data_IF_843006139422
#
_entry.id   IF_843006139422
#
_cell.length_a   1.000
_cell.length_b   1.000
_cell.length_c   1.000
_cell.angle_alpha   90.00
_cell.angle_beta   90.00
_cell.angle_gamma   90.00
#
_symmetry.space_group_name_H-M   'P 1'
#
loop_
_entity.id
_entity.type
_entity.pdbx_description
1 polymer ?
#
# COMPACT_ATOMS: atom_id res chain seq x y z
N UNK A 1 -7.42 -4.71 -13.61
CA UNK A 1 -7.00 -3.62 -12.84
C UNK A 1 -5.85 -2.99 -13.47
N UNK A 2 -5.31 -1.53 -13.96
CA UNK A 2 -4.95 -1.10 -14.06
C UNK A 2 -3.48 -0.36 -13.07
N UNK A 3 -2.47 -0.44 -13.14
CA UNK A 3 -1.06 -0.48 -12.26
C UNK A 3 -0.23 1.06 -12.97
N UNK A 4 -0.78 2.15 -11.73
CA UNK A 4 0.50 3.18 -11.76
C UNK A 4 1.61 3.80 -10.64
N UNK A 5 2.11 3.70 -11.06
CA UNK A 5 2.94 4.65 -10.08
C UNK A 5 3.90 5.42 -9.94
N UNK A 6 4.50 6.61 -9.12
CA UNK A 6 5.62 7.62 -8.72
C UNK A 6 6.93 6.74 -9.48
N UNK A 7 7.55 7.27 -9.77
CA UNK A 7 9.07 6.35 -10.12
C UNK A 7 9.88 7.18 -10.15
N UNK A 8 11.40 7.12 -9.42
CA UNK A 8 12.05 7.86 -9.32
C UNK A 8 13.83 7.84 -8.90
N UNK A 9 14.58 8.09 -10.13
CA UNK A 9 16.08 7.91 -9.99
C UNK A 9 16.68 8.74 -9.12
N UNK A 10 17.32 8.61 -8.10
CA UNK A 10 18.07 9.56 -7.33
C UNK A 10 18.90 8.93 -6.31
N UNK A 11 20.32 9.60 -6.80
CA UNK A 11 21.36 8.62 -5.59
C UNK A 11 21.91 7.50 -6.20
N UNK A 12 21.59 7.14 -7.79
CA UNK A 12 22.01 6.10 -8.30
C UNK A 12 21.11 5.25 -8.10
N UNK A 13 19.84 5.42 -7.04
CA UNK A 13 18.86 4.27 -6.66
C UNK A 13 17.64 4.74 -7.43
N UNK A 14 16.53 3.58 -7.64
CA UNK A 14 15.44 3.59 -8.15
C UNK A 14 14.21 3.33 -7.15
N UNK A 15 13.30 4.49 -6.87
CA UNK A 15 12.27 4.40 -6.20
C UNK A 15 10.58 4.41 -6.53
N UNK A 16 10.09 3.65 -5.99
CA UNK A 16 8.51 3.30 -6.73
C UNK A 16 7.81 3.86 -5.36
N UNK A 17 7.11 5.01 -5.48
CA UNK A 17 6.08 5.57 -4.63
C UNK A 17 4.47 5.60 -4.92
N UNK A 18 3.56 5.61 -4.04
CA UNK A 18 2.61 6.78 -4.17
C UNK A 18 1.65 5.75 -5.76
N UNK A 19 1.80 4.38 -5.35
CA UNK A 19 1.06 3.27 -6.44
C UNK A 19 -0.22 3.59 -6.58
N UNK A 20 -1.03 3.56 -7.24
CA UNK A 20 -2.47 3.50 -7.83
C UNK A 20 -2.82 1.99 -8.46
N UNK A 21 -3.88 1.45 -7.69
CA UNK A 21 -4.63 0.18 -8.32
C UNK A 21 -5.50 0.94 -8.46
N UNK A 22 -5.92 0.85 -10.03
CA UNK A 22 -7.14 0.94 -10.71
C UNK A 22 -8.15 0.14 -11.18
N UNK A 23 -9.39 -0.22 -10.40
CA UNK A 23 -10.02 -0.94 -10.54
C UNK A 23 -11.51 -0.63 -11.48
N UNK A 24 -11.87 -1.01 -12.47
CA UNK A 24 -12.82 -0.68 -13.28
C UNK A 24 -13.01 0.23 -13.78
N UNK A 25 -13.78 1.68 -14.08
CA UNK A 25 -13.85 2.57 -14.64
C UNK A 25 -13.35 4.02 -14.00
N UNK A 26 -13.99 4.18 -12.34
CA UNK A 26 -13.82 4.76 -11.26
C UNK A 26 -12.53 4.99 -10.64
N UNK A 27 -12.38 6.14 -10.67
CA UNK A 27 -11.42 7.40 -10.08
C UNK A 27 -11.40 7.70 -9.03
N UNK A 28 -12.32 7.16 -8.41
CA UNK A 28 -12.59 7.46 -6.62
C UNK A 28 -11.83 7.01 -5.65
N UNK A 29 -11.80 7.18 -4.21
CA UNK A 29 -10.68 6.45 -3.34
C UNK A 29 -11.89 5.26 -2.57
N UNK A 30 -11.15 3.78 -3.31
CA UNK A 30 -12.04 3.25 -2.31
C UNK A 30 -11.30 2.70 -0.88
N UNK A 31 -9.99 2.67 -1.25
CA UNK A 31 -9.14 1.78 -0.02
C UNK A 31 -7.65 2.53 -0.49
N UNK A 32 -7.31 1.95 0.74
CA UNK A 32 -5.22 2.11 1.08
C UNK A 32 -4.52 0.57 1.44
N UNK A 33 -3.64 0.43 1.27
CA UNK A 33 -3.12 -0.60 1.89
C UNK A 33 -1.27 0.01 2.07
N UNK A 34 -0.91 -0.42 2.95
CA UNK A 34 0.94 0.29 3.32
C UNK A 34 1.22 -1.38 3.44
N UNK A 35 2.68 -1.21 2.44
CA UNK A 35 2.96 -2.81 2.61
C UNK A 35 4.67 -2.65 3.34
N UNK A 36 5.66 -3.49 2.78
CA UNK A 36 7.28 -3.28 3.10
C UNK A 36 7.49 -2.37 2.30
N UNK A 37 7.40 -2.93 1.20
CA UNK A 37 8.27 -2.46 0.33
C UNK A 37 8.15 -2.53 -1.48
N UNK A 38 8.16 -1.71 -2.17
CA UNK A 38 7.73 -2.26 -3.39
C UNK A 38 8.18 -3.50 -4.54
N UNK A 39 8.95 -4.10 -4.11
CA UNK A 39 9.77 -5.20 -4.56
C UNK A 39 10.80 -4.82 -5.86
N UNK A 40 10.71 -5.55 -7.11
CA UNK A 40 11.83 -5.13 -7.69
C UNK A 40 11.11 -5.05 -9.26
N UNK A 41 9.48 -4.92 -9.62
CA UNK A 41 9.10 -4.68 -10.79
C UNK A 41 9.43 -3.15 -11.38
N UNK A 42 9.74 -3.24 -13.02
CA UNK A 42 9.85 -2.40 -13.69
C UNK A 42 9.13 -1.55 -14.58
N UNK A 43 9.18 -0.01 -14.77
CA UNK A 43 7.62 0.61 -15.31
C UNK A 43 7.96 -0.43 -16.66
N UNK A 44 6.61 -0.58 -17.23
CA UNK A 44 6.33 -1.44 -18.55
C UNK A 44 6.50 -0.67 -19.54
N UNK A 45 5.93 1.02 -19.41
CA UNK A 45 5.75 2.28 -20.17
C UNK A 45 5.27 3.20 -19.39
N UNK A 46 5.28 4.36 -20.45
CA UNK A 46 4.90 5.75 -20.37
C UNK A 46 3.23 5.33 -19.73
N UNK A 47 2.80 6.33 -19.07
CA UNK A 47 1.11 6.46 -19.07
C UNK A 47 0.64 7.73 -20.09
N UNK A 48 -0.54 7.03 -20.56
CA UNK A 48 -1.04 7.55 -21.88
C UNK A 48 -1.85 9.08 -21.47
N UNK A 49 -2.38 9.99 -21.97
CA UNK A 49 -2.63 11.44 -21.81
C UNK A 49 -3.85 11.09 -20.97
N UNK A 50 -4.80 10.10 -21.39
CA UNK A 50 -6.46 10.09 -20.61
C UNK A 50 -5.80 9.78 -19.42
N UNK A 51 -4.94 8.51 -18.99
CA UNK A 51 -4.50 8.02 -17.35
C UNK A 51 -4.09 8.85 -16.60
N UNK A 52 -3.22 9.96 -17.36
CA UNK A 52 -2.63 10.71 -16.70
C UNK A 52 -3.26 12.31 -16.16
N UNK A 53 -4.39 12.57 -16.88
CA UNK A 53 -4.98 13.76 -16.50
C UNK A 53 -6.07 12.99 -15.33
N UNK A 54 -6.56 11.83 -15.31
CA UNK A 54 -7.05 11.17 -14.63
C UNK A 54 -6.10 10.86 -12.71
N UNK A 55 -5.52 11.11 -13.17
CA UNK A 55 -4.31 10.52 -12.11
C UNK A 55 -4.05 12.31 -11.53
N UNK A 56 -4.10 13.19 -12.65
CA UNK A 56 -3.79 14.21 -11.95
C UNK A 56 -4.61 14.85 -11.40
N UNK A 57 -6.14 14.70 -11.38
CA UNK A 57 -7.32 14.99 -11.10
C UNK A 57 -7.47 14.34 -9.83
N UNK A 58 -7.48 12.61 -9.39
CA UNK A 58 -7.33 12.51 -8.68
C UNK A 58 -6.62 12.94 -7.37
N UNK A 59 -5.26 13.01 -7.83
CA UNK A 59 -3.87 13.47 -6.97
C UNK A 59 -4.12 15.34 -6.50
N UNK A 60 -4.86 15.50 -7.10
CA UNK A 60 -5.56 17.29 -7.10
C UNK A 60 -6.54 16.83 -6.07
N UNK A 61 -7.69 15.77 -5.87
CA UNK A 61 -8.96 15.68 -5.02
C UNK A 61 -8.47 15.19 -3.55
N UNK A 62 -7.25 14.10 -3.87
CA UNK A 62 -6.47 13.46 -2.32
C UNK A 62 -4.99 13.91 -1.72
N UNK A 63 -4.74 14.17 -2.64
CA UNK A 63 -3.14 15.47 -2.21
C UNK A 63 -3.10 16.32 -2.37
N UNK A 64 -3.92 17.05 -2.78
CA UNK A 64 -3.99 18.82 -3.05
C UNK A 64 -2.65 19.29 -2.63
N UNK A 65 -1.92 19.58 -1.60
CA UNK A 65 -0.82 20.12 -0.89
C UNK A 65 0.72 19.35 -1.58
N UNK A 66 0.34 18.76 -2.17
CA UNK A 66 1.73 17.77 -2.70
C UNK A 66 1.84 18.57 -4.23
N UNK A 67 2.97 18.76 -5.13
CA UNK A 67 3.25 18.92 -6.60
C UNK A 67 2.91 17.52 -7.08
N UNK A 68 2.09 18.01 -8.11
CA UNK A 68 1.96 16.59 -9.25
C UNK A 68 3.07 16.76 -10.09
N UNK A 69 4.13 15.86 -10.54
CA UNK A 69 5.13 15.64 -11.42
C UNK A 69 4.93 14.67 -12.76
N UNK A 70 3.97 15.29 -13.86
CA UNK A 70 4.00 14.08 -14.48
C UNK A 70 4.87 13.21 -15.18
N UNK A 71 6.14 13.89 -15.60
CA UNK A 71 7.03 13.12 -15.89
C UNK A 71 7.57 11.92 -14.89
N UNK A 72 7.22 12.13 -14.22
CA UNK A 72 7.37 10.85 -12.84
C UNK A 72 6.31 9.66 -12.41
N UNK A 73 5.20 9.65 -13.25
CA UNK A 73 4.34 8.32 -13.39
C UNK A 73 4.19 7.80 -14.53
N UNK A 74 4.67 6.21 -13.98
CA UNK A 74 4.67 5.80 -15.21
C UNK A 74 3.83 4.07 -15.26
N UNK A 75 3.22 3.56 -15.85
CA UNK A 75 2.24 2.36 -15.46
C UNK A 75 3.31 1.07 -15.56
N UNK A 76 2.91 0.02 -14.60
CA UNK A 76 3.42 -1.58 -14.43
C UNK A 76 2.24 -1.96 -14.75
N UNK A 77 2.97 -3.29 -14.64
CA UNK A 77 2.36 -4.85 -14.36
C UNK A 77 1.68 -5.38 -13.23
N UNK A 78 0.75 -5.84 -13.22
CA UNK A 78 -0.18 -6.62 -12.47
C UNK A 78 1.10 -7.91 -11.62
N UNK A 79 1.21 -7.76 -10.54
CA UNK A 79 2.37 -8.89 -9.67
C UNK A 79 1.11 -9.37 -9.05
N UNK A 80 1.76 -10.81 -8.24
CA UNK A 80 0.58 -11.45 -7.46
C UNK A 80 0.94 -10.90 -6.18
N UNK A 81 1.01 -9.94 -5.36
CA UNK A 81 0.98 -9.38 -4.07
C UNK A 81 -0.51 -8.27 -4.38
N UNK A 82 -0.51 -7.67 -5.62
CA UNK A 82 -2.10 -7.09 -6.41
C UNK A 82 -2.88 -7.69 -6.45
N UNK A 83 -2.45 -9.09 -6.82
CA UNK A 83 -3.99 -9.52 -7.43
C UNK A 83 -4.22 -9.89 -5.49
N UNK A 84 -3.53 -10.35 -5.04
CA UNK A 84 -3.56 -10.70 -3.46
C UNK A 84 -4.45 -9.70 -2.88
N UNK A 85 -4.13 -8.08 -3.04
CA UNK A 85 -4.43 -6.82 -2.59
C UNK A 85 -6.38 -7.43 -3.31
N UNK A 86 -6.45 -7.18 -4.73
CA UNK A 86 -7.70 -7.31 -5.24
C UNK A 86 -8.42 -8.25 -4.36
N UNK A 87 -8.17 -9.33 -3.99
CA UNK A 87 -8.97 -10.43 -3.41
C UNK A 87 -9.50 -9.72 -1.83
N UNK A 88 -8.14 -9.27 -1.26
CA UNK A 88 -8.77 -8.80 0.36
C UNK A 88 -9.60 -7.55 0.25
N UNK A 89 -9.62 -6.97 -1.09
CA UNK A 89 -10.60 -5.66 -0.83
C UNK A 89 -12.21 -6.14 -1.29
N UNK A 90 -11.94 -7.26 -2.37
CA UNK A 90 -13.27 -8.23 -2.90
C UNK A 90 -13.80 -8.35 -1.75
N UNK A 91 -13.25 -9.02 -0.42
CA UNK A 91 -13.38 -9.43 0.86
C UNK A 91 -13.50 -11.38 0.53
N UNK A 92 -12.60 -11.96 -0.39
CA UNK A 92 -12.90 -13.15 -0.47
C UNK A 92 -12.59 -13.64 0.34
N UNK A 93 -11.65 -13.43 1.38
CA UNK A 93 -11.39 -14.04 2.52
C UNK A 93 -12.11 -14.46 3.75
N UNK A 94 -12.99 -13.67 3.57
CA UNK A 94 -14.54 -13.89 4.62
C UNK A 94 -15.76 -14.30 3.70
N UNK A 95 -15.86 -15.22 2.54
CA UNK A 95 -16.56 -15.40 1.42
C UNK A 95 -17.64 -14.29 1.42
N UNK A 96 -17.22 -13.11 1.28
CA UNK A 96 -18.16 -11.91 0.50
C UNK A 96 -17.23 -11.45 -1.00
N UNK A 97 -17.95 -11.60 -2.17
CA UNK A 97 -17.67 -11.17 -2.98
C UNK A 97 -18.01 -10.04 -3.39
N UNK A 98 -17.18 -8.89 -3.51
CA UNK A 98 -17.81 -7.39 -4.19
C UNK A 98 -17.24 -7.04 -5.24
N UNK A 99 -17.92 -6.11 -5.97
CA UNK A 99 -16.89 -5.93 -7.26
C UNK A 99 -16.21 -4.46 -6.75
N UNK A 100 -15.08 -4.31 -7.54
CA UNK A 100 -14.20 -3.27 -7.05
C UNK A 100 -14.64 -1.91 -8.22
N UNK A 101 -15.06 -1.15 -8.07
CA UNK A 101 -14.67 0.05 -8.90
C UNK A 101 -14.23 1.46 -8.54
N UNK A 102 -13.04 1.97 -8.75
CA UNK A 102 -11.94 2.75 -7.75
C UNK A 102 -10.97 2.79 -7.58
N UNK A 103 -10.28 3.94 -6.49
CA UNK A 103 -8.38 2.90 -6.88
C UNK A 103 -8.60 3.15 -5.07
N UNK A 104 -7.31 2.23 -5.34
CA UNK A 104 -6.49 1.77 -4.28
C UNK A 104 -5.17 2.49 -3.83
N UNK A 105 -4.87 3.21 -3.13
CA UNK A 105 -3.79 3.68 -3.26
C UNK A 105 -2.40 2.81 -1.97
N UNK A 106 -1.63 1.90 -2.84
CA UNK A 106 -0.45 1.23 -2.36
C UNK A 106 1.02 1.93 -2.00
N UNK A 107 0.71 1.87 -0.70
CA UNK A 107 2.27 2.75 0.11
C UNK A 107 3.13 1.47 0.70
N UNK A 108 4.37 1.82 0.61
CA UNK A 108 5.11 1.31 0.96
C UNK A 108 6.08 1.72 2.60
N UNK A 109 6.20 1.13 3.51
CA UNK A 109 7.21 1.61 4.29
C UNK A 109 8.28 2.41 4.03
N UNK A 110 8.98 1.80 2.91
CA UNK A 110 10.17 2.11 2.22
C UNK A 110 10.24 1.65 1.06
N UNK A 111 10.42 2.71 -0.09
CA UNK A 111 10.28 3.03 -1.29
C UNK A 111 11.22 2.64 -2.53
N UNK A 112 12.54 2.02 -1.44
CA UNK A 112 13.59 1.19 -2.78
C UNK A 112 13.05 0.48 -3.52
N UNK A 113 13.15 0.02 -4.55
CA UNK A 113 13.15 -0.90 -5.90
C UNK A 113 13.92 -1.56 -5.73
N UNK A 114 13.68 -2.71 -4.48
CA UNK A 114 14.96 -4.10 -4.44
C UNK A 114 14.07 -5.06 -3.88
N UNK A 115 14.17 -6.11 -4.33
CA UNK A 115 13.70 -7.62 -3.47
C UNK A 115 13.93 -8.09 -2.23
N UNK A 116 15.53 -7.56 -1.98
CA UNK A 116 16.05 -8.06 -0.72
C UNK A 116 15.94 -6.90 0.19
N UNK A 117 15.02 -7.16 1.34
CA UNK A 117 14.82 -5.96 2.09
C UNK A 117 15.98 -5.69 3.04
N UNK A 118 16.69 -6.37 3.24
CA UNK A 118 18.23 -6.27 3.97
C UNK A 118 18.99 -5.57 3.39
N UNK A 119 19.65 -5.79 1.99
CA UNK A 119 20.47 -5.43 0.85
C UNK A 119 19.38 -3.29 0.98
N UNK A 120 18.44 -3.79 0.91
CA UNK A 120 17.57 -1.86 0.66
C UNK A 120 17.54 -1.35 1.86
N UNK A 121 17.55 -2.27 3.16
CA UNK A 121 17.98 -1.30 4.11
C UNK A 121 19.51 -0.68 4.82
N UNK A 122 20.40 -1.64 3.88
CA UNK A 122 22.14 -1.00 4.09
C UNK A 122 22.08 0.37 2.99
N UNK A 123 21.33 0.31 1.80
CA UNK A 123 20.92 1.19 0.96
C UNK A 123 20.75 2.07 1.42
N UNK A 124 19.49 2.35 2.40
CA UNK A 124 19.46 3.30 3.03
C UNK A 124 20.04 4.50 4.00
N UNK A 125 21.38 4.56 3.83
CA UNK A 125 22.21 5.12 4.28
C UNK A 125 22.30 6.52 2.98
N UNK A 126 21.17 7.21 2.73
CA UNK A 126 21.27 8.45 1.70
C UNK A 126 20.32 9.09 2.35
N UNK A 127 20.31 10.94 2.08
CA UNK A 127 19.32 11.29 2.28
C UNK A 127 18.32 11.82 1.29
N UNK A 128 17.73 10.94 0.62
CA UNK A 128 16.82 11.06 -0.50
C UNK A 128 15.44 10.98 0.33
N UNK A 129 14.78 11.85 0.28
CA UNK A 129 13.33 11.86 0.51
C UNK A 129 12.26 10.82 0.36
N UNK A 130 12.83 10.35 -0.93
CA UNK A 130 11.90 9.06 -1.42
C UNK A 130 11.78 7.42 -0.42
N UNK A 131 12.71 7.69 0.21
CA UNK A 131 13.32 6.44 1.60
C UNK A 131 12.02 5.76 1.66
N UNK A 132 11.35 6.66 2.56
CA UNK A 132 10.11 6.39 3.46
C UNK A 132 8.89 6.65 3.17
N UNK A 133 8.17 6.38 3.33
CA UNK A 133 6.57 7.44 3.14
C UNK A 133 6.45 7.78 4.47
N UNK A 134 7.12 8.29 4.96
CA UNK A 134 6.90 9.15 6.02
C UNK A 134 5.18 10.10 5.71
N UNK A 135 4.44 10.38 6.56
CA UNK A 135 3.06 11.41 6.52
C UNK A 135 1.88 10.82 5.33
N UNK A 136 1.73 9.48 5.10
CA UNK A 136 1.33 8.91 4.13
C UNK A 136 0.02 9.03 4.66
N UNK A 137 -0.49 9.03 5.97
CA UNK A 137 -1.95 8.82 7.04
C UNK A 137 -2.70 9.78 6.61
N UNK A 138 -2.08 11.39 6.38
CA UNK A 138 -2.57 12.06 6.08
C UNK A 138 -3.83 12.06 4.33
N UNK A 139 -3.22 11.07 3.67
CA UNK A 139 -3.94 10.88 2.43
C UNK A 139 -4.85 9.70 2.71
N UNK A 140 -4.97 8.62 3.66
CA UNK A 140 -6.12 7.73 3.98
C UNK A 140 -7.48 8.29 3.55
N UNK A 141 -7.85 9.26 4.08
CA UNK A 141 -9.53 10.36 3.79
C UNK A 141 -10.20 9.22 4.29
N UNK A 142 -9.49 8.79 5.84
CA UNK A 142 -10.94 7.64 6.31
C UNK A 142 -11.44 6.64 5.45
N UNK A 143 -10.77 6.09 4.91
CA UNK A 143 -10.68 4.69 3.67
C UNK A 143 -10.47 3.57 4.46
N UNK A 144 -11.21 2.46 4.32
CA UNK A 144 -10.60 0.96 4.62
C UNK A 144 -8.97 1.32 3.89
N UNK A 145 -8.45 0.83 5.39
CA UNK A 145 -6.73 1.00 5.27
C UNK A 145 -6.39 0.01 5.45
N UNK A 146 -5.66 -1.27 5.07
CA UNK A 146 -4.93 -2.21 5.46
C UNK A 146 -3.32 -1.93 5.64
N UNK A 147 -2.96 -2.82 6.30
CA UNK A 147 -1.57 -2.79 7.21
C UNK A 147 -0.91 -3.85 7.21
N UNK A 148 0.56 -4.16 5.96
CA UNK A 148 0.57 -5.42 5.64
C UNK A 148 2.03 -5.47 5.72
N UNK A 149 2.65 -4.71 7.10
CA UNK A 149 4.01 -4.55 7.37
C UNK A 149 5.19 -5.61 6.98
N UNK A 150 4.64 -6.93 7.00
CA UNK A 150 5.55 -8.23 7.17
C UNK A 150 6.61 -8.41 8.35
N UNK A 151 6.83 -9.09 8.57
CA UNK A 151 7.90 -9.45 9.63
C UNK A 151 9.25 -8.65 9.54
N UNK A 152 9.55 -8.20 8.35
CA UNK A 152 10.95 -8.08 8.52
C UNK A 152 10.99 -6.57 8.25
N UNK A 153 10.15 -5.84 7.99
CA UNK A 153 9.77 -4.27 8.80
C UNK A 153 9.46 -4.41 10.26
N UNK A 154 8.76 -5.13 10.55
CA UNK A 154 8.46 -5.54 12.12
C UNK A 154 10.03 -5.88 13.04
N UNK A 155 10.59 -6.38 12.46
CA UNK A 155 11.36 -6.62 13.34
C UNK A 155 13.51 -5.78 12.84
N UNK A 156 13.29 -4.90 12.04
CA UNK A 156 14.10 -3.77 12.00
C UNK A 156 13.67 -2.76 12.34
N UNK A 157 14.18 -2.23 13.43
CA UNK A 157 13.98 -1.12 14.59
C UNK A 157 13.48 0.59 13.44
N UNK A 158 14.42 0.87 12.26
CA UNK A 158 14.18 2.12 11.41
C UNK A 158 12.95 1.79 10.86
N UNK A 159 12.50 0.93 10.39
CA UNK A 159 11.00 0.30 9.23
C UNK A 159 10.15 0.42 10.28
N UNK A 160 10.10 -0.64 11.24
CA UNK A 160 9.37 -0.63 12.43
C UNK A 160 8.71 1.14 13.20
N UNK A 161 9.99 1.60 13.38
CA UNK A 161 9.18 3.33 13.77
C UNK A 161 8.85 3.50 13.01
N UNK A 162 8.96 3.54 11.12
CA UNK A 162 8.18 4.15 10.09
C UNK A 162 6.35 3.85 10.56
N UNK A 163 6.83 2.53 10.14
CA UNK A 163 5.38 1.68 10.57
C UNK A 163 4.70 1.95 11.70
N UNK A 164 5.69 2.15 12.48
CA UNK A 164 4.60 2.34 13.87
C UNK A 164 4.18 4.26 13.91
N UNK A 165 4.91 5.25 13.44
CA UNK A 165 4.45 6.84 13.27
C UNK A 165 3.07 6.72 12.01
N UNK A 166 3.51 5.70 10.81
CA UNK A 166 2.11 5.72 10.20
C UNK A 166 0.54 5.10 10.90
N UNK A 167 0.88 4.26 11.14
CA UNK A 167 0.06 3.47 12.26
C UNK A 167 -0.63 4.59 13.37
N UNK A 168 0.27 5.03 14.19
CA UNK A 168 -0.36 5.61 15.37
C UNK A 168 -1.04 7.35 14.94
N UNK A 169 -0.52 7.68 14.00
CA UNK A 169 -1.23 8.70 13.24
C UNK A 169 -1.97 8.72 12.62
N UNK A 170 -2.95 7.74 12.21
CA UNK A 170 -4.06 7.27 11.28
C UNK A 170 -5.41 7.40 12.31
N UNK A 171 -6.15 8.04 11.52
CA UNK A 171 -7.46 8.38 12.34
C UNK A 171 -7.95 6.86 13.05
N UNK A 172 -9.16 7.49 13.78
CA UNK A 172 -9.44 6.58 14.97
C UNK A 172 -10.77 5.05 13.92
N UNK A 173 -10.97 6.13 12.85
CA UNK A 173 -11.61 4.94 11.85
C UNK A 173 -11.00 3.95 10.87
N UNK A 174 -9.95 4.13 10.59
CA UNK A 174 -8.20 3.40 10.26
C UNK A 174 -8.00 1.89 10.97
N UNK A 175 -8.47 2.99 12.46
CA UNK A 175 -7.44 1.93 13.30
C UNK A 175 -8.63 0.60 13.85
N UNK A 176 -9.81 1.36 13.86
CA UNK A 176 -11.14 0.19 14.66
C UNK A 176 -10.84 -1.35 14.28
N UNK A 177 -10.22 -1.77 13.03
CA UNK A 177 -9.83 -2.84 12.57
C UNK A 177 -8.93 -3.69 13.58
N UNK A 178 -7.63 -2.95 14.03
CA UNK A 178 -6.80 -3.44 14.80
C UNK A 178 -6.73 -2.69 16.37
N UNK A 179 -5.85 -3.74 16.98
CA UNK A 179 -5.44 -3.43 18.20
C UNK A 179 -4.91 -1.78 18.44
N UNK A 180 -4.81 -0.81 19.65
CA UNK A 180 -4.62 0.35 20.29
C UNK A 180 -3.21 -0.16 20.21
N UNK A 181 -2.87 -1.02 20.81
CA UNK A 181 -0.99 -1.23 20.92
C UNK A 181 -0.80 -2.28 19.57
N UNK A 182 0.34 -1.02 18.90
CA UNK A 182 0.72 -2.10 17.79
C UNK A 182 1.28 -3.05 17.94
N UNK A 183 2.01 -3.28 18.97
CA UNK A 183 3.31 -4.63 19.18
C UNK A 183 1.61 -5.38 19.02
N UNK A 184 0.47 -6.03 19.58
CA UNK A 184 -0.56 -6.63 19.54
C UNK A 184 -1.56 -7.51 18.05
N UNK A 185 -0.76 -6.18 17.20
CA UNK A 185 -1.26 -6.58 15.57
C UNK A 185 -0.31 -7.36 15.30
N UNK A 186 -0.72 -8.49 14.02
CA UNK A 186 -0.35 -9.58 13.28
C UNK A 186 0.61 -8.78 12.08
N UNK A 187 -0.41 -7.81 11.62
CA UNK A 187 -0.06 -6.92 9.99
C UNK A 187 0.38 -7.67 9.08
N UNK A 188 -0.37 -8.93 8.99
CA UNK A 188 -0.16 -9.89 8.17
C UNK A 188 0.04 -10.05 6.93
N UNK A 189 1.18 -10.29 5.64
CA UNK A 189 1.60 -9.38 4.46
C UNK A 189 0.30 -10.34 3.98
N UNK A 190 -0.65 -9.41 2.54
CA UNK A 190 -1.39 -9.99 1.64
C UNK A 190 -1.21 -11.98 1.22
N UNK A 191 0.07 -11.95 0.87
CA UNK A 191 1.07 -13.22 0.56
C UNK A 191 0.71 -14.40 1.65
N UNK A 192 0.90 -13.71 2.81
CA UNK A 192 0.65 -14.65 3.95
C UNK A 192 -1.07 -14.95 4.55
N UNK A 193 -1.59 -13.79 4.21
CA UNK A 193 -3.04 -14.58 4.11
C UNK A 193 -3.85 -15.48 3.18
N UNK A 194 -3.29 -14.94 1.95
CA UNK A 194 -4.02 -16.10 0.85
C UNK A 194 -3.04 -17.53 1.04
N UNK A 195 -2.41 -17.49 1.89
CA UNK A 195 -1.77 -19.20 2.02
C UNK A 195 -2.43 -19.71 3.69
N UNK A 196 -3.05 -18.83 4.19
CA UNK A 196 -3.70 -18.96 5.69
C UNK A 196 -5.10 -18.98 5.80
N UNK A 197 -5.79 -18.03 4.93
CA UNK A 197 -6.89 -17.95 5.39
C UNK A 197 -7.86 -19.30 5.80
N UNK A 198 -7.75 -20.14 5.12
CA UNK A 198 -8.49 -21.27 5.50
C UNK A 198 -7.88 -22.09 6.75
N UNK A 199 -6.82 -21.87 7.54
CA UNK A 199 -6.13 -22.73 8.27
C UNK A 199 -6.72 -22.30 9.93
N UNK A 200 -7.01 -23.08 10.49
CA UNK A 200 -7.72 -22.87 11.73
C UNK A 200 -6.93 -21.76 12.83
N UNK A 201 -5.32 -21.75 13.21
CA UNK A 201 -5.06 -20.62 14.00
C UNK A 201 -5.66 -19.26 13.09
N UNK A 202 -5.40 -19.11 12.10
CA UNK A 202 -5.76 -17.75 11.14
C UNK A 202 -7.29 -17.20 11.69
N UNK A 203 -8.21 -18.06 11.79
CA UNK A 203 -9.66 -17.85 12.02
C UNK A 203 -9.66 -16.20 13.32
N UNK A 204 -9.02 -16.35 14.10
CA UNK A 204 -8.76 -15.46 15.03
C UNK A 204 -8.37 -13.93 14.53
N UNK A 205 -7.69 -13.79 13.51
CA UNK A 205 -7.24 -13.02 12.71
C UNK A 205 -8.52 -12.38 11.55
N UNK A 206 -8.91 -13.29 10.91
CA UNK A 206 -10.19 -13.42 10.03
C UNK A 206 -11.08 -12.84 10.92
N UNK A 207 -11.58 -12.86 12.51
CA UNK A 207 -13.17 -12.70 12.58
C UNK A 207 -12.32 -11.20 13.45
N UNK A 208 -11.11 -10.95 13.86
CA UNK A 208 -10.81 -9.41 14.78
C UNK A 208 -10.13 -8.52 13.88
N UNK A 209 -9.78 -8.47 12.33
CA UNK A 209 -9.20 -7.92 11.92
C UNK A 209 -9.76 -7.88 10.50
N UNK A 210 -10.07 -9.09 9.60
CA UNK A 210 -10.74 -8.90 8.45
C UNK A 210 -12.16 -8.37 7.92
N UNK A 211 -12.55 -9.59 8.78
CA UNK A 211 -14.06 -9.19 8.74
C UNK A 211 -14.28 -7.72 9.01
N UNK A 212 -13.77 -6.65 10.00
CA UNK A 212 -14.21 -5.37 10.47
C UNK A 212 -13.66 -4.54 9.19
N UNK A 213 -12.65 -5.25 8.82
CA UNK A 213 -11.75 -4.35 7.73
C UNK A 213 -12.81 -3.75 6.59
N UNK A 214 -13.28 -5.94 5.97
CA UNK A 214 -14.43 -5.68 4.84
C UNK A 214 -15.63 -4.53 4.91
N UNK A 215 -16.04 -4.77 6.15
CA UNK A 215 -17.20 -4.12 6.67
C UNK A 215 -17.01 -3.04 6.92
N UNK A 216 -15.78 -2.01 6.91
CA UNK A 216 -15.43 -0.81 6.62
C UNK A 216 -15.03 -0.36 5.24
N UNK A 217 -15.26 -1.24 4.42
CA UNK A 217 -14.83 -1.03 3.00
C UNK A 217 -15.78 -1.35 2.29
#
# INVERSE_FOLDING_TARGET
>A
MKVFAEYYLDDGLQFRCNTLLQFGTSWDLIGNIVLANPGSAEPVSEVNNTSLENIEEFYGKYRANNEFIKSNWKEFSTDPTMAFIEKLFKGDYIDEQHELNGVIQLFNTFNIKNQNLDEAVQQANTDSEFIFSIGIEQYFHNRPTYFGFSNAVLNNPKLRSVAEDIFEKSSEKVKKPYDKDFSKNKFYHPMYINKAYKQPHFQEFKEGVLVPFTKNA
#
